data_IF_551398706147
#
_entry.id   IF_551398706147
#
_cell.length_a   1.000
_cell.length_b   1.000
_cell.length_c   1.000
_cell.angle_alpha   90.00
_cell.angle_beta   90.00
_cell.angle_gamma   90.00
#
_symmetry.space_group_name_H-M   'P 1'
#
loop_
_entity.id
_entity.type
_entity.pdbx_description
1 polymer ?
#
# COMPACT_ATOMS: atom_id res chain seq x y z
N UNK A 1 -5.03 36.10 12.83
CA UNK A 1 -4.60 36.39 11.57
C UNK A 1 -3.18 34.60 11.22
N UNK A 2 -2.60 34.23 11.70
CA UNK A 2 -1.81 32.55 11.19
C UNK A 2 -3.35 32.21 11.01
N UNK A 3 -4.73 32.05 11.30
CA UNK A 3 -5.71 31.20 10.96
C UNK A 3 -5.88 31.62 9.31
N UNK A 4 -6.08 33.02 9.07
CA UNK A 4 -6.61 33.24 7.88
C UNK A 4 -5.39 33.23 6.72
N UNK A 5 -4.10 33.37 6.65
CA UNK A 5 -2.90 32.67 5.98
C UNK A 5 -3.65 30.96 5.89
N UNK A 6 -3.09 30.14 6.93
CA UNK A 6 -3.84 28.98 7.20
C UNK A 6 -5.15 28.74 6.77
N UNK A 7 -5.68 29.58 6.12
CA UNK A 7 -7.02 29.28 4.86
C UNK A 7 -6.81 30.05 4.21
N UNK A 8 -5.89 30.81 3.60
CA UNK A 8 -5.82 31.40 2.08
C UNK A 8 -4.35 30.77 1.72
N UNK A 9 -3.13 30.40 2.77
CA UNK A 9 -1.98 29.99 1.64
C UNK A 9 -2.06 28.52 0.84
N UNK A 10 -3.16 27.71 1.29
CA UNK A 10 -3.04 26.66 0.80
C UNK A 10 -4.64 26.68 0.29
N UNK A 11 -6.08 27.69 0.28
CA UNK A 11 -6.76 27.66 -0.81
C UNK A 11 -6.49 28.21 -2.17
N UNK A 12 -5.29 28.24 -2.00
CA UNK A 12 -4.84 29.19 -3.59
C UNK A 12 -4.59 27.57 -4.43
N UNK A 13 -4.46 26.16 -3.74
CA UNK A 13 -3.62 24.99 -3.77
C UNK A 13 -4.50 23.99 -4.67
N UNK A 14 -5.68 23.71 -3.99
CA UNK A 14 -6.10 22.79 -4.58
C UNK A 14 -7.70 23.15 -5.91
N UNK A 15 -7.53 24.72 -5.81
CA UNK A 15 -8.38 25.17 -6.43
C UNK A 15 -7.67 24.93 -8.26
N UNK A 16 -6.59 24.43 -8.48
CA UNK A 16 -6.44 24.02 -9.61
C UNK A 16 -6.37 22.28 -9.73
N UNK A 17 -6.43 21.42 -8.30
CA UNK A 17 -6.70 20.03 -8.64
C UNK A 17 -8.17 19.86 -8.69
N UNK A 18 -9.23 20.66 -7.78
CA UNK A 18 -10.46 20.51 -8.47
C UNK A 18 -10.66 20.72 -10.20
N UNK A 19 -9.73 21.84 -10.68
CA UNK A 19 -9.19 22.48 -11.92
C UNK A 19 -8.95 21.15 -12.57
N UNK A 20 -7.89 20.86 -12.31
CA UNK A 20 -6.95 19.64 -13.60
C UNK A 20 -7.73 17.93 -13.15
N UNK A 21 -8.19 17.79 -11.81
CA UNK A 21 -9.64 16.49 -11.77
C UNK A 21 -10.85 16.96 -12.38
N UNK A 22 -11.58 17.88 -12.52
CA UNK A 22 -12.46 18.31 -12.72
C UNK A 22 -12.55 18.26 -14.45
N UNK A 23 -11.24 18.89 -15.20
CA UNK A 23 -11.26 18.68 -16.56
C UNK A 23 -10.78 17.51 -17.12
N UNK A 24 -10.36 16.34 -16.23
CA UNK A 24 -9.80 15.23 -16.77
C UNK A 24 -11.09 14.45 -16.49
N UNK A 25 -11.84 14.92 -15.60
CA UNK A 25 -13.23 14.07 -15.48
C UNK A 25 -14.08 14.63 -16.35
N UNK A 26 -14.55 15.64 -16.94
CA UNK A 26 -15.26 16.48 -17.89
C UNK A 26 -14.84 16.15 -19.56
N UNK A 27 -13.49 16.17 -19.75
CA UNK A 27 -12.87 15.31 -20.86
C UNK A 27 -12.69 14.08 -20.81
N UNK A 28 -12.54 13.13 -19.93
CA UNK A 28 -12.19 11.82 -19.83
C UNK A 28 -13.32 10.81 -19.91
N UNK A 29 -14.38 11.28 -19.33
CA UNK A 29 -15.81 10.66 -19.68
C UNK A 29 -16.59 10.48 -21.10
N UNK A 30 -16.15 11.50 -21.54
CA UNK A 30 -16.70 11.52 -22.74
C UNK A 30 -15.46 10.62 -23.82
N UNK A 31 -14.81 10.71 -23.27
CA UNK A 31 -13.30 9.27 -24.14
C UNK A 31 -13.63 8.06 -23.65
N UNK A 32 -14.23 7.89 -22.52
CA UNK A 32 -14.26 6.04 -21.88
C UNK A 32 -15.63 5.58 -22.47
N UNK A 33 -15.82 4.90 -23.46
CA UNK A 33 -16.13 4.11 -24.52
C UNK A 33 -16.25 2.87 -24.49
N UNK A 34 -17.05 1.54 -25.02
CA UNK A 34 -16.47 0.39 -25.57
C UNK A 34 -15.34 0.20 -26.22
N UNK A 35 -15.08 0.80 -27.24
CA UNK A 35 -14.30 0.99 -28.30
C UNK A 35 -12.82 1.59 -27.98
N UNK A 36 -12.52 2.17 -26.71
CA UNK A 36 -11.51 2.40 -26.24
C UNK A 36 -11.21 1.79 -25.16
N UNK A 37 -11.96 0.81 -24.60
CA UNK A 37 -11.31 -0.72 -23.76
C UNK A 37 -10.92 -1.80 -24.49
N UNK A 38 -11.59 -1.68 -26.26
CA UNK A 38 -10.86 -2.87 -27.01
C UNK A 38 -10.74 -2.92 -28.56
N UNK A 39 -10.40 -1.62 -28.87
CA UNK A 39 -9.94 -1.13 -29.54
C UNK A 39 -8.23 -1.00 -29.62
N UNK A 40 -7.17 -1.04 -30.27
CA UNK A 40 -6.53 -0.59 -30.45
C UNK A 40 -6.00 0.83 -30.82
N UNK A 41 -5.15 1.65 -30.37
CA UNK A 41 -4.83 2.97 -31.02
C UNK A 41 -4.78 2.86 -32.82
N UNK A 42 -5.31 3.73 -33.28
CA UNK A 42 -5.23 4.66 -34.80
C UNK A 42 -3.69 5.06 -35.09
N UNK A 43 -3.41 5.30 -36.26
CA UNK A 43 -2.10 6.05 -36.73
C UNK A 43 -2.74 7.63 -36.33
N UNK A 44 -1.69 8.63 -36.06
CA UNK A 44 -1.54 9.90 -35.52
C UNK A 44 -2.69 10.52 -36.77
N UNK A 45 -3.66 11.03 -36.63
CA UNK A 45 -4.59 11.91 -38.20
C UNK A 45 -6.22 11.26 -38.27
N UNK A 46 -5.80 9.85 -37.75
CA UNK A 46 -7.23 9.43 -37.56
C UNK A 46 -8.38 9.14 -36.66
N UNK A 47 -9.44 9.66 -36.82
CA UNK A 47 -10.36 9.50 -35.70
C UNK A 47 -10.88 8.55 -34.95
N UNK A 48 -10.61 8.31 -34.14
CA UNK A 48 -10.89 7.20 -32.99
C UNK A 48 -10.32 6.06 -32.63
N UNK A 49 -10.32 4.94 -32.54
CA UNK A 49 -9.54 3.86 -31.92
C UNK A 49 -9.61 3.77 -30.06
N UNK A 50 -8.91 2.86 -29.34
CA UNK A 50 -8.65 2.72 -28.34
C UNK A 50 -7.12 2.87 -27.43
N UNK A 51 -7.11 2.35 -26.12
CA UNK A 51 -6.42 1.89 -25.53
C UNK A 51 -5.67 0.54 -24.95
N UNK A 52 -6.76 -0.59 -25.76
CA UNK A 52 -6.93 -1.65 -25.32
C UNK A 52 -5.42 -2.68 -25.13
N UNK A 53 -4.73 -2.55 -25.84
CA UNK A 53 -3.03 -2.79 -26.22
C UNK A 53 -2.20 -2.49 -25.02
N UNK A 54 -2.49 -1.03 -24.35
CA UNK A 54 -1.73 -0.48 -23.09
C UNK A 54 -2.52 -1.18 -21.86
N UNK A 55 -3.38 -0.97 -21.79
CA UNK A 55 -4.41 -1.45 -20.70
C UNK A 55 -4.31 -3.13 -20.10
N UNK A 56 -4.05 -3.70 -21.76
CA UNK A 56 -3.40 -5.15 -21.52
C UNK A 56 -1.64 -5.67 -21.01
N UNK A 57 -1.01 -4.46 -21.54
CA UNK A 57 0.10 -4.73 -21.60
C UNK A 57 0.35 -4.38 -20.03
N UNK A 58 -0.17 -3.21 -19.43
CA UNK A 58 0.26 -2.86 -18.26
C UNK A 58 -0.44 -3.78 -17.32
N UNK A 59 -1.69 -4.62 -17.68
CA UNK A 59 -2.26 -5.64 -16.55
C UNK A 59 -1.06 -6.65 -16.57
N UNK A 60 -0.94 -7.25 -18.28
CA UNK A 60 0.02 -8.31 -18.05
C UNK A 60 1.39 -8.24 -17.49
N UNK A 61 2.00 -7.22 -17.80
CA UNK A 61 3.30 -6.42 -16.81
C UNK A 61 3.33 -6.42 -14.86
N UNK A 62 2.21 -6.26 -14.69
CA UNK A 62 1.60 -6.13 -13.32
C UNK A 62 1.35 -7.52 -12.94
N UNK A 63 0.84 -8.53 -13.93
CA UNK A 63 0.59 -9.73 -13.53
C UNK A 63 2.17 -10.53 -13.05
N UNK A 64 2.76 -10.27 -13.90
CA UNK A 64 4.20 -11.04 -14.21
C UNK A 64 5.16 -10.70 -12.94
N UNK A 65 5.19 -9.38 -12.86
CA UNK A 65 5.73 -8.98 -11.98
C UNK A 65 5.17 -9.02 -10.30
N UNK A 66 3.80 -9.06 -10.48
CA UNK A 66 3.37 -9.40 -9.34
C UNK A 66 3.61 -11.20 -8.34
N UNK A 67 3.59 -12.11 -10.13
CA UNK A 67 3.36 -13.30 -10.07
C UNK A 67 5.03 -13.85 -9.63
N UNK A 68 5.77 -13.32 -9.63
CA UNK A 68 7.32 -13.10 -9.43
C UNK A 68 8.01 -12.81 -7.89
N UNK A 69 7.47 -11.45 -8.17
CA UNK A 69 7.89 -10.68 -6.69
C UNK A 69 7.21 -10.52 -5.52
N UNK A 70 5.76 -11.14 -5.51
CA UNK A 70 4.93 -11.53 -4.05
C UNK A 70 5.24 -12.71 -3.68
N UNK A 71 5.41 -13.94 -4.02
CA UNK A 71 5.72 -15.29 -3.50
C UNK A 71 6.83 -15.31 -3.02
N UNK A 72 8.21 -14.57 -3.80
CA UNK A 72 9.18 -14.72 -3.25
C UNK A 72 9.24 -13.25 -1.91
N UNK A 73 8.55 -11.85 -1.72
CA UNK A 73 8.63 -11.31 -0.99
C UNK A 73 8.59 -11.74 0.15
N UNK A 74 7.18 -12.17 0.12
CA UNK A 74 6.22 -12.99 1.45
C UNK A 74 6.80 -14.19 1.72
N UNK A 75 7.89 -14.98 0.60
CA UNK A 75 8.61 -15.82 1.44
C UNK A 75 9.91 -15.79 2.02
N UNK A 76 10.31 -14.19 1.66
CA UNK A 76 12.00 -14.18 2.01
C UNK A 76 11.45 -13.20 3.56
N UNK A 77 10.18 -12.46 3.62
CA UNK A 77 9.62 -11.77 4.72
C UNK A 77 9.67 -12.65 5.66
N UNK A 78 8.84 -13.92 5.83
CA UNK A 78 8.75 -15.31 6.64
C UNK A 78 10.36 -15.71 6.82
N UNK A 79 11.14 -15.70 6.22
CA UNK A 79 12.05 -16.53 6.56
C UNK A 79 12.69 -15.41 7.50
N UNK A 80 12.78 -14.20 7.23
CA UNK A 80 13.99 -13.48 8.17
C UNK A 80 12.98 -13.13 9.24
N UNK A 81 11.52 -12.96 9.66
CA UNK A 81 10.63 -13.16 10.57
C UNK A 81 10.91 -14.07 11.29
N UNK A 82 11.03 -15.67 11.09
CA UNK A 82 11.15 -16.81 11.90
C UNK A 82 12.36 -16.99 11.95
N UNK A 83 13.68 -16.90 11.54
CA UNK A 83 15.13 -17.45 10.84
C UNK A 83 16.11 -16.28 10.73
N UNK A 84 15.87 -15.52 10.33
CA UNK A 84 17.03 -14.31 9.91
C UNK A 84 17.79 -13.94 11.49
N UNK A 85 17.70 -14.30 12.41
CA UNK A 85 18.52 -14.05 13.65
C UNK A 85 20.03 -14.39 12.94
N UNK A 86 20.29 -14.57 11.82
CA UNK A 86 22.04 -15.10 11.07
C UNK A 86 22.36 -13.86 10.11
N UNK A 87 23.67 -14.16 10.31
CA UNK A 87 24.52 -13.40 9.13
C UNK A 87 24.02 -13.22 7.94
N UNK A 88 23.37 -13.85 7.73
CA UNK A 88 22.72 -14.23 5.94
C UNK A 88 21.11 -13.52 6.37
N UNK A 89 20.38 -13.61 7.14
CA UNK A 89 19.91 -12.77 7.19
C UNK A 89 19.45 -11.05 7.65
N UNK A 90 21.00 -11.04 7.82
CA UNK A 90 21.41 -9.33 8.06
C UNK A 90 22.14 -9.22 6.66
N UNK A 91 22.05 -9.53 6.19
CA UNK A 91 23.27 -9.90 4.54
C UNK A 91 21.61 -9.30 3.87
N UNK A 92 20.70 -10.23 3.80
CA UNK A 92 19.23 -9.93 2.94
C UNK A 92 18.32 -8.59 3.67
N UNK A 93 18.77 -8.12 4.65
CA UNK A 93 18.23 -7.20 5.13
C UNK A 93 18.66 -5.83 4.33
N UNK A 94 20.45 -5.98 4.95
CA UNK A 94 21.15 -4.94 3.96
C UNK A 94 21.02 -4.19 2.37
N UNK A 95 20.91 -5.83 1.37
CA UNK A 95 20.62 -5.38 0.35
C UNK A 95 19.42 -5.31 -0.03
N UNK A 96 18.32 -5.69 1.36
CA UNK A 96 16.58 -5.25 0.39
C UNK A 96 16.69 -3.82 1.38
N UNK A 97 17.03 -3.29 1.98
CA UNK A 97 16.98 -2.10 2.40
C UNK A 97 17.80 -0.82 1.34
N UNK A 98 19.42 -1.77 0.80
CA UNK A 98 19.51 -0.93 -0.39
C UNK A 98 18.87 -1.17 -1.59
N UNK A 99 18.58 -1.90 -1.93
CA UNK A 99 17.70 -2.13 -2.97
C UNK A 99 16.38 -1.14 -3.11
N UNK A 100 15.56 -0.87 -1.36
CA UNK A 100 14.78 -0.01 -1.79
C UNK A 100 15.05 1.48 -1.40
N UNK A 101 16.17 1.90 -1.33
CA UNK A 101 17.14 3.10 -1.22
C UNK A 101 17.10 3.58 -2.75
N UNK A 102 17.83 2.00 -3.86
CA UNK A 102 17.95 2.67 -5.16
C UNK A 102 16.95 3.06 -6.05
N UNK A 103 17.13 4.60 -6.50
CA UNK A 103 15.81 5.18 -7.15
C UNK A 103 15.55 4.42 -8.20
N UNK A 104 13.97 4.25 -8.53
CA UNK A 104 13.04 3.43 -9.69
C UNK A 104 13.87 3.86 -11.09
N UNK A 105 14.49 4.74 -11.49
CA UNK A 105 14.86 5.09 -12.83
C UNK A 105 16.48 4.05 -13.05
N UNK A 106 16.81 3.83 -12.19
CA UNK A 106 18.12 3.25 -11.65
C UNK A 106 18.00 1.16 -12.02
N UNK A 107 16.98 1.11 -10.95
CA UNK A 107 16.47 -0.12 -11.19
C UNK A 107 16.25 -0.77 -12.67
N UNK A 108 14.88 0.43 -13.69
CA UNK A 108 14.53 0.25 -14.67
C UNK A 108 15.65 0.11 -15.71
N UNK A 109 17.06 1.17 -15.47
CA UNK A 109 17.71 0.88 -16.48
C UNK A 109 18.76 -0.36 -16.31
N UNK A 110 19.01 -0.92 -14.85
CA UNK A 110 19.38 -2.43 -14.91
C UNK A 110 18.83 -3.63 -15.47
N UNK A 111 17.35 -3.43 -14.92
CA UNK A 111 16.38 -4.75 -16.02
C UNK A 111 16.62 -4.34 -17.40
N UNK A 112 16.80 -3.19 -18.04
CA UNK A 112 16.87 -3.33 -19.57
C UNK A 112 18.19 -3.47 -19.92
N UNK A 113 19.43 -3.07 -19.32
CA UNK A 113 20.52 -3.75 -19.48
C UNK A 113 20.59 -5.18 -19.26
N UNK A 114 20.18 -5.80 -18.20
CA UNK A 114 19.76 -7.52 -18.10
C UNK A 114 19.07 -8.21 -19.05
N UNK A 115 17.65 -7.65 -19.24
CA UNK A 115 16.90 -8.62 -20.28
C UNK A 115 16.38 -7.37 -21.31
N UNK A 116 16.39 -6.76 -21.51
CA UNK A 116 16.12 -6.14 -23.07
C UNK A 116 16.84 -6.21 -23.80
N UNK A 117 17.90 -5.35 -23.42
CA UNK A 117 19.63 -5.90 -23.85
C UNK A 117 19.97 -7.16 -24.35
N UNK A 118 19.52 -8.55 -24.05
CA UNK A 118 19.70 -10.24 -24.09
C UNK A 118 18.64 -10.58 -25.08
N UNK A 119 17.50 -9.82 -25.30
CA UNK A 119 16.40 -10.12 -25.99
C UNK A 119 16.39 -9.18 -27.11
N UNK A 120 16.81 -8.10 -27.31
CA UNK A 120 16.78 -7.71 -28.50
C UNK A 120 15.85 -6.48 -28.76
N UNK A 121 14.52 -7.39 -27.98
CA UNK A 121 13.24 -6.65 -28.59
C UNK A 121 12.91 -5.92 -26.81
N UNK A 122 11.57 -5.32 -27.15
CA UNK A 122 11.13 -4.57 -26.15
C UNK A 122 10.17 -5.89 -25.67
N UNK A 123 9.87 -6.35 -23.98
CA UNK A 123 8.85 -7.57 -24.04
C UNK A 123 8.21 -7.14 -22.43
N UNK A 124 7.07 -7.48 -22.44
CA UNK A 124 6.27 -7.29 -20.64
C UNK A 124 7.02 -8.31 -19.95
N UNK A 125 7.33 -9.33 -20.10
CA UNK A 125 8.97 -9.57 -19.27
C UNK A 125 9.49 -9.34 -18.60
N UNK A 126 10.44 -8.41 -19.36
CA UNK A 126 11.45 -7.96 -18.95
C UNK A 126 10.78 -5.98 -18.02
N UNK A 127 9.37 -5.98 -18.67
CA UNK A 127 8.65 -4.74 -17.39
C UNK A 127 8.36 -5.27 -15.88
N UNK A 128 8.07 -7.09 -16.27
CA UNK A 128 7.44 -7.72 -15.31
C UNK A 128 8.54 -7.89 -14.32
N UNK A 129 9.61 -8.23 -14.73
CA UNK A 129 11.09 -8.37 -14.26
C UNK A 129 11.40 -7.23 -13.33
N UNK A 130 11.50 -6.11 -13.91
CA UNK A 130 11.57 -4.62 -13.44
C UNK A 130 10.76 -4.47 -12.32
N UNK A 131 9.83 -4.72 -12.34
CA UNK A 131 8.51 -4.17 -10.75
C UNK A 131 8.84 -5.38 -10.72
N UNK A 132 8.81 -6.86 -10.57
CA UNK A 132 9.36 -7.85 -9.57
C UNK A 132 10.71 -7.68 -9.00
N UNK A 133 11.93 -6.67 -9.27
CA UNK A 133 12.90 -6.94 -8.42
C UNK A 133 12.66 -5.27 -7.55
N UNK A 134 11.75 -4.48 -7.86
CA UNK A 134 11.37 -3.58 -7.04
C UNK A 134 10.04 -3.86 -6.01
N UNK A 135 9.53 -5.13 -6.39
CA UNK A 135 8.51 -5.48 -5.36
C UNK A 135 8.85 -6.74 -4.48
N UNK A 136 10.58 -7.13 -4.63
CA UNK A 136 10.29 -8.01 -3.74
C UNK A 136 10.85 -7.58 -2.21
N UNK A 137 11.85 -6.22 -2.31
CA UNK A 137 12.60 -6.15 -1.38
C UNK A 137 11.68 -5.12 -0.58
N UNK A 138 10.81 -4.25 -1.37
CA UNK A 138 9.53 -4.40 -0.36
C UNK A 138 8.33 -4.78 0.25
N UNK A 139 7.97 -5.39 -0.36
CA UNK A 139 7.32 -6.88 0.03
C UNK A 139 8.16 -7.88 1.60
N UNK A 140 9.04 -7.96 0.88
CA UNK A 140 10.20 -9.15 1.98
C UNK A 140 10.09 -8.02 3.23
N UNK A 141 10.51 -6.66 3.25
CA UNK A 141 10.29 -5.47 4.46
C UNK A 141 9.49 -5.87 5.21
N UNK A 142 8.32 -5.17 4.59
CA UNK A 142 6.75 -4.85 5.36
C UNK A 142 5.99 -6.55 5.69
N UNK A 143 6.39 -7.43 4.92
CA UNK A 143 6.08 -9.06 5.83
C UNK A 143 7.34 -9.03 6.72
N UNK A 144 8.39 -9.18 7.13
CA UNK A 144 9.20 -9.56 8.07
C UNK A 144 8.87 -8.90 9.22
N UNK A 145 8.40 -6.99 8.85
CA UNK A 145 8.35 -5.68 9.92
C UNK A 145 6.55 -6.78 10.48
N UNK A 146 5.61 -6.56 9.64
CA UNK A 146 4.08 -7.08 10.02
C UNK A 146 4.51 -8.33 11.01
N UNK A 147 5.15 -9.73 10.69
CA UNK A 147 5.17 -10.55 11.58
C UNK A 147 5.69 -10.65 12.58
N UNK A 148 6.76 -9.32 12.89
CA UNK A 148 7.85 -9.83 13.73
C UNK A 148 6.93 -8.96 15.37
N UNK A 149 5.45 -8.27 14.64
CA UNK A 149 4.67 -7.72 15.89
C UNK A 149 3.53 -8.43 15.81
N UNK A 150 3.50 -9.39 16.17
CA UNK A 150 3.06 -10.50 16.79
C UNK A 150 2.84 -10.53 17.83
N UNK A 151 2.30 -10.51 19.55
CA UNK A 151 2.55 -10.59 20.66
C UNK A 151 3.57 -12.11 20.51
N UNK A 152 4.42 -12.37 21.22
CA UNK A 152 4.75 -13.46 21.69
C UNK A 152 4.61 -14.49 22.56
N UNK A 153 3.61 -14.04 23.42
CA UNK A 153 2.51 -14.75 23.90
C UNK A 153 1.65 -16.02 23.27
N UNK A 154 0.97 -15.27 22.11
CA UNK A 154 0.24 -15.95 20.85
C UNK A 154 1.15 -16.86 20.08
N UNK A 155 2.48 -16.49 19.56
CA UNK A 155 3.26 -17.46 18.97
C UNK A 155 3.66 -19.00 20.28
N UNK A 156 4.03 -18.52 21.54
CA UNK A 156 3.62 -19.31 22.49
C UNK A 156 3.14 -20.46 23.08
N UNK A 157 1.95 -19.54 22.65
CA UNK A 157 0.33 -20.54 23.35
C UNK A 157 0.62 -21.22 21.95
N UNK A 158 0.39 -20.92 20.89
CA UNK A 158 0.29 -21.90 19.61
C UNK A 158 1.61 -22.95 19.64
N UNK A 159 2.83 -22.30 19.71
CA UNK A 159 3.66 -23.75 19.91
C UNK A 159 3.79 -24.83 21.12
N UNK A 160 2.76 -24.27 22.59
CA UNK A 160 2.36 -25.18 23.31
C UNK A 160 1.14 -25.82 23.39
N UNK A 161 0.08 -25.44 22.12
CA UNK A 161 -0.88 -26.30 21.42
C UNK A 161 0.11 -27.45 20.55
N UNK A 162 1.32 -27.46 19.94
CA UNK A 162 1.69 -28.22 19.22
C UNK A 162 1.78 -28.25 17.74
N UNK A 163 1.55 -26.45 17.38
CA UNK A 163 1.02 -26.04 16.36
C UNK A 163 2.42 -26.03 15.81
N UNK A 164 3.11 -26.27 14.52
CA UNK A 164 4.49 -26.27 13.72
C UNK A 164 4.51 -24.81 13.41
N UNK A 165 5.67 -24.15 13.64
CA UNK A 165 6.54 -22.65 13.08
C UNK A 165 6.01 -22.72 12.07
N UNK A 166 5.68 -23.02 10.96
CA UNK A 166 4.85 -22.61 10.11
C UNK A 166 3.60 -22.21 9.56
N UNK A 167 2.68 -23.32 10.25
CA UNK A 167 1.53 -22.90 10.74
C UNK A 167 1.38 -22.06 11.67
N UNK A 168 2.10 -22.05 12.03
CA UNK A 168 1.83 -20.68 13.59
C UNK A 168 2.23 -19.54 12.72
N UNK A 169 3.11 -19.54 11.89
CA UNK A 169 3.44 -18.07 11.14
C UNK A 169 2.33 -17.85 10.14
N UNK A 170 2.23 -18.51 9.16
CA UNK A 170 1.18 -18.27 8.08
C UNK A 170 -0.39 -17.93 8.57
N UNK A 171 -0.84 -19.23 9.86
CA UNK A 171 -2.20 -18.55 9.97
C UNK A 171 -2.61 -17.60 10.98
N UNK A 172 -1.41 -17.15 11.74
CA UNK A 172 -1.55 -15.82 11.99
C UNK A 172 -1.48 -15.30 11.38
N UNK A 173 -0.24 -14.79 10.71
CA UNK A 173 -0.56 -13.84 9.62
C UNK A 173 -1.58 -13.62 8.78
N UNK A 174 -2.03 -14.39 8.18
CA UNK A 174 -3.36 -14.08 7.43
C UNK A 174 -4.59 -13.24 8.45
N UNK A 175 -4.45 -13.87 9.88
CA UNK A 175 -5.58 -13.26 10.22
C UNK A 175 -5.25 -12.47 11.39
N UNK A 176 -4.40 -12.04 11.77
CA UNK A 176 -3.86 -11.03 12.30
C UNK A 176 -3.50 -9.52 11.29
N UNK A 177 -3.47 -9.94 9.85
CA UNK A 177 -3.48 -8.94 9.01
C UNK A 177 -4.69 -8.57 8.66
N UNK A 178 -5.53 -9.63 8.27
CA UNK A 178 -7.05 -9.44 8.10
C UNK A 178 -7.91 -9.18 9.12
N UNK A 179 -7.71 -9.17 10.70
CA UNK A 179 -8.79 -9.49 11.45
C UNK A 179 -8.18 -8.92 12.67
N UNK A 180 -8.31 -8.01 13.16
CA UNK A 180 -8.29 -7.04 14.71
C UNK A 180 -7.17 -6.98 16.21
N UNK A 181 -7.38 -6.56 16.75
CA UNK A 181 -6.44 -6.41 17.82
C UNK A 181 -7.38 -4.67 19.13
N UNK A 182 -6.88 -5.09 19.78
CA UNK A 182 -7.18 -4.23 21.30
C UNK A 182 -6.61 -2.97 21.86
N UNK A 183 -5.47 -2.90 21.16
CA UNK A 183 -4.57 -1.74 21.57
C UNK A 183 -3.55 -1.03 20.56
N UNK A 184 -3.44 0.55 21.28
CA UNK A 184 -3.61 1.42 20.79
C UNK A 184 -1.76 1.59 19.86
N UNK A 185 -1.09 1.34 18.59
CA UNK A 185 -0.31 0.78 17.98
C UNK A 185 -0.19 1.81 16.93
N UNK A 186 0.63 2.58 17.34
CA UNK A 186 1.44 3.54 16.04
C UNK A 186 1.85 3.69 14.90
N UNK A 187 2.08 1.91 14.10
CA UNK A 187 2.98 1.50 13.50
C UNK A 187 2.03 0.73 12.46
N UNK A 188 1.79 0.93 11.49
CA UNK A 188 0.91 0.49 9.72
C UNK A 188 1.03 -1.06 9.80
N UNK A 189 2.35 -1.35 10.19
CA UNK A 189 2.17 -3.09 10.29
C UNK A 189 2.09 -3.86 11.34
N UNK A 190 1.14 -3.00 12.18
CA UNK A 190 0.97 -3.73 13.35
C UNK A 190 -0.95 -4.18 13.47
N UNK A 191 -1.43 -5.36 13.69
CA UNK A 191 -3.18 -5.26 14.22
C UNK A 191 -3.45 -3.99 14.74
N UNK A 192 -4.03 -2.99 14.57
CA UNK A 192 -4.62 -1.86 14.92
C UNK A 192 -5.40 -2.41 15.87
N UNK A 193 -5.45 -1.23 16.52
CA UNK A 193 -6.94 -1.24 17.05
C UNK A 193 -7.55 -0.31 16.67
N UNK A 194 -8.62 -1.22 15.99
CA UNK A 194 -9.87 -0.26 15.46
C UNK A 194 -10.44 0.02 16.66
N UNK A 195 -10.85 1.09 16.65
CA UNK A 195 -11.59 2.07 17.78
C UNK A 195 -13.31 1.45 17.81
N UNK A 196 -13.63 1.24 16.71
CA UNK A 196 -15.01 0.75 16.07
C UNK A 196 -14.60 -0.89 17.38
N UNK A 197 -13.74 -1.46 16.93
CA UNK A 197 -14.04 -3.30 17.58
C UNK A 197 -13.53 -2.83 19.08
N UNK A 198 -12.65 -1.92 19.36
CA UNK A 198 -12.36 -1.72 21.03
C UNK A 198 -13.86 -1.39 21.78
N UNK A 199 -14.40 -0.13 21.02
CA UNK A 199 -15.48 0.07 21.48
C UNK A 199 -16.95 -1.10 21.49
N UNK A 200 -16.72 -1.50 20.47
CA UNK A 200 -17.48 -3.40 21.39
C UNK A 200 -17.23 -3.96 22.01
N UNK A 201 -16.01 -4.45 22.07
CA UNK A 201 -15.58 -5.50 23.33
C UNK A 201 -15.69 -4.40 24.48
N UNK A 202 -15.55 -3.38 25.01
CA UNK A 202 -16.16 -2.72 26.17
C UNK A 202 -17.12 -2.20 26.03
N UNK A 203 -18.21 -2.40 25.36
CA UNK A 203 -19.85 -2.20 25.40
C UNK A 203 -20.14 -3.46 25.89
N UNK A 204 -20.08 -4.36 25.38
CA UNK A 204 -20.49 -5.71 26.18
C UNK A 204 -19.94 -6.40 27.60
N UNK A 205 -18.82 -5.76 28.24
CA UNK A 205 -18.35 -6.06 28.95
C UNK A 205 -19.19 -5.99 30.31
N UNK A 206 -18.89 -7.16 31.14
CA UNK A 206 -20.04 -7.02 32.42
C UNK A 206 -19.45 -5.92 33.80
N UNK A 207 -18.80 -4.68 33.03
CA UNK A 207 -18.20 -3.70 34.16
C UNK A 207 -18.38 -1.98 33.60
N UNK A 208 -19.51 -1.71 34.44
CA UNK A 208 -20.14 -0.65 34.04
C UNK A 208 -18.67 0.95 33.73
N UNK A 209 -17.37 0.33 34.44
CA UNK A 209 -16.57 1.66 34.00
C UNK A 209 -16.33 1.54 32.90
N UNK A 210 -16.44 0.28 31.86
CA UNK A 210 -15.98 -0.24 30.72
C UNK A 210 -17.00 0.18 29.45
N UNK A 211 -18.17 0.61 30.07
CA UNK A 211 -19.41 0.93 29.17
C UNK A 211 -19.25 1.76 29.82
N UNK A 212 -18.91 3.18 30.38
CA UNK A 212 -18.32 4.27 30.54
C UNK A 212 -17.68 4.55 29.61
N UNK A 213 -16.72 3.52 30.00
CA UNK A 213 -15.11 4.29 28.62
C UNK A 213 -15.66 3.97 27.47
N UNK A 214 -16.32 3.10 26.41
CA UNK A 214 -17.12 2.94 25.81
C UNK A 214 -18.03 4.07 25.10
N UNK A 215 -18.52 4.55 25.95
CA UNK A 215 -19.50 5.74 25.30
C UNK A 215 -18.27 6.79 25.42
N UNK A 216 -17.17 7.17 25.97
CA UNK A 216 -16.46 7.85 25.76
C UNK A 216 -15.76 7.69 24.53
N UNK A 217 -15.14 6.62 24.73
CA UNK A 217 -14.37 6.94 22.88
C UNK A 217 -15.18 6.30 21.95
N UNK A 218 -16.46 6.13 21.71
CA UNK A 218 -17.31 6.83 20.57
C UNK A 218 -17.62 7.95 20.37
N UNK A 219 -17.80 9.29 21.48
CA UNK A 219 -18.08 10.20 20.93
C UNK A 219 -16.49 10.87 20.58
N UNK A 220 -15.46 10.63 21.11
CA UNK A 220 -14.38 11.05 20.71
C UNK A 220 -13.90 10.90 19.01
N UNK A 221 -14.39 9.53 18.73
CA UNK A 221 -14.29 9.26 17.59
C UNK A 221 -14.99 9.92 16.46
N UNK A 222 -16.59 10.36 16.55
CA UNK A 222 -17.08 10.97 15.98
C UNK A 222 -16.52 11.97 15.76
N UNK A 223 -15.74 12.92 17.12
CA UNK A 223 -15.65 14.55 17.14
C UNK A 223 -14.34 14.08 15.84
N UNK A 224 -13.56 12.81 15.98
CA UNK A 224 -11.96 13.53 15.30
C UNK A 224 -12.51 13.10 13.95
N UNK A 225 -13.58 12.34 13.44
CA UNK A 225 -14.06 11.75 11.85
C UNK A 225 -14.61 13.40 11.23
N UNK A 226 -15.64 13.90 12.34
CA UNK A 226 -16.16 14.77 11.61
C UNK A 226 -15.16 16.43 11.14
N UNK A 227 -14.09 16.58 12.33
CA UNK A 227 -13.17 17.69 12.57
C UNK A 227 -12.11 16.74 11.55
N UNK A 228 -11.56 15.51 11.22
CA UNK A 228 -11.10 15.30 9.94
C UNK A 228 -11.55 15.25 8.66
N UNK A 229 -12.52 15.05 8.39
CA UNK A 229 -13.48 15.08 7.15
C UNK A 229 -14.42 16.56 6.80
N UNK A 230 -14.02 17.69 7.83
CA UNK A 230 -13.77 18.80 7.58
C UNK A 230 -12.44 19.67 7.47
N UNK A 231 -11.58 19.19 7.68
CA UNK A 231 -10.17 19.71 7.53
C UNK A 231 -9.76 18.73 6.12
N UNK A 232 -10.08 17.83 6.10
CA UNK A 232 -9.69 17.03 4.38
C UNK A 232 -10.63 17.75 3.50
N UNK A 233 -11.87 17.89 3.62
CA UNK A 233 -12.45 18.80 2.53
C UNK A 233 -12.08 20.31 2.94
N UNK A 234 -11.76 20.96 3.97
CA UNK A 234 -10.94 22.32 3.55
C UNK A 234 -9.46 21.90 3.16
N UNK A 235 -8.82 20.97 3.68
CA UNK A 235 -7.64 20.42 2.80
C UNK A 235 -7.64 19.89 1.06
N UNK A 236 -9.11 19.91 0.83
CA UNK A 236 -9.22 19.47 -0.53
C UNK A 236 -10.05 20.90 -1.37
N UNK A 237 -9.39 21.81 -1.28
CA UNK A 237 -8.86 23.26 -1.05
C UNK A 237 -8.45 23.52 -1.97
N UNK A 238 -6.84 22.69 -0.90
CA UNK A 238 -5.27 22.94 -0.97
C UNK A 238 -4.20 21.68 -1.35
N UNK A 239 -4.02 21.32 -2.51
CA UNK A 239 -3.09 20.65 -2.74
C UNK A 239 -2.93 20.72 -4.73
N UNK A 240 -2.18 21.43 -5.06
CA UNK A 240 -1.88 21.51 -6.88
C UNK A 240 -0.92 22.97 -7.40
N UNK A 241 -1.28 24.28 -6.59
CA UNK A 241 -0.23 24.52 -6.98
C UNK A 241 1.58 24.84 -5.87
N UNK A 242 2.45 24.47 -6.42
CA UNK A 242 3.62 24.27 -5.80
C UNK A 242 4.68 23.00 -6.62
N UNK A 243 4.56 22.83 -7.84
CA UNK A 243 5.16 22.22 -8.97
C UNK A 243 6.17 22.65 -9.95
N UNK A 244 7.12 23.66 -10.41
CA UNK A 244 7.59 24.32 -11.38
C UNK A 244 8.83 24.94 -10.18
N UNK A 245 10.11 23.89 -10.44
CA UNK A 245 11.54 24.84 -10.01
C UNK A 245 12.23 23.73 -10.23
#
# INVERSE_FOLDING_TARGET
>A
MTTAFAILSVVLVLAPLGAIFGYLVYRGIGSVNWAFLTQTPKPPGESGGGMANAIAGSVLILAIGSLMGVPLGIGAGIYLAEFGGNRFGDMVRFVSDVLNGVPSIVIGIVAYALVVLRQKHFSALAGGVALAIMMVPTITRTTEEMLLLVPNSLREAAYALGVPRWRTTLSISLRFTAFGNQYWNWRLDQPTAALPLQIFTYAISPYDDWHRQAWAGALVLIILIVSAVAAVRFVVRRGTLGGVA
#
